data_IF_382995372467
#
_entry.id   IF_382995372467
#
_cell.length_a   1.000
_cell.length_b   1.000
_cell.length_c   1.000
_cell.angle_alpha   90.00
_cell.angle_beta   90.00
_cell.angle_gamma   90.00
#
_symmetry.space_group_name_H-M   'P 1'
#
loop_
_entity.id
_entity.type
_entity.pdbx_description
1 polymer ?
#
# COMPACT_ATOMS: atom_id res chain seq x y z
N UNK A 1 0.48 -10.71 -8.76
CA UNK A 1 2.01 -9.79 -8.18
C UNK A 1 1.94 -9.34 -7.03
N UNK A 2 2.53 -9.44 -6.26
CA UNK A 2 2.42 -8.91 -5.11
C UNK A 2 3.62 -8.30 -4.60
N UNK A 3 3.40 -7.07 -3.83
CA UNK A 3 4.44 -6.33 -3.44
C UNK A 3 5.03 -6.78 -2.52
N UNK A 4 6.64 -6.81 -2.60
CA UNK A 4 7.89 -6.69 -1.57
C UNK A 4 7.65 -6.19 -0.17
N UNK A 5 8.02 -6.50 0.64
CA UNK A 5 8.33 -6.43 2.21
C UNK A 5 9.16 -4.93 1.41
N UNK A 6 9.14 -3.83 2.63
CA UNK A 6 9.74 -2.62 2.03
C UNK A 6 9.18 -1.44 2.46
N UNK A 7 9.48 -0.09 2.46
CA UNK A 7 9.24 1.07 2.67
C UNK A 7 8.43 2.04 1.31
N UNK A 8 6.88 2.34 1.74
CA UNK A 8 6.46 2.43 0.61
C UNK A 8 5.93 3.88 0.41
N UNK A 9 5.74 4.87 -0.54
CA UNK A 9 4.88 6.59 -0.55
C UNK A 9 3.72 6.05 -1.30
N UNK A 10 2.46 6.68 -1.03
CA UNK A 10 1.73 6.50 -1.74
C UNK A 10 1.29 8.33 -2.26
N UNK A 11 0.98 8.55 -3.62
CA UNK A 11 1.40 9.69 -3.47
C UNK A 11 -0.53 10.35 -4.49
N UNK A 12 -0.87 11.05 -4.31
CA UNK A 12 -2.30 11.37 -5.17
C UNK A 12 -2.57 12.87 -5.15
N UNK A 13 -3.10 12.96 -6.35
CA UNK A 13 -3.67 14.72 -7.02
C UNK A 13 -5.28 14.32 -6.92
N UNK A 14 -5.99 14.77 -6.01
CA UNK A 14 -7.18 15.27 -6.48
C UNK A 14 -7.24 16.32 -7.01
N UNK A 15 -8.29 16.38 -8.42
CA UNK A 15 -8.79 17.99 -8.94
C UNK A 15 -10.42 18.18 -8.47
N UNK A 16 -10.43 19.07 -7.42
CA UNK A 16 -11.53 19.60 -7.21
C UNK A 16 -12.50 20.57 -8.20
N UNK A 17 -13.99 20.30 -8.11
CA UNK A 17 -14.67 20.63 -8.64
C UNK A 17 -14.58 22.16 -9.36
N UNK A 18 -13.76 22.95 -8.78
CA UNK A 18 -13.15 24.57 -9.03
C UNK A 18 -12.02 24.60 -9.92
N UNK A 19 -11.40 23.18 -10.38
CA UNK A 19 -10.31 22.88 -11.09
C UNK A 19 -9.38 22.64 -10.82
N UNK A 20 -8.90 23.71 -9.15
CA UNK A 20 -7.48 22.91 -8.25
C UNK A 20 -7.18 21.85 -7.81
N UNK A 21 -6.19 22.14 -7.90
CA UNK A 21 -5.75 20.35 -7.82
C UNK A 21 -5.26 20.40 -5.81
N UNK A 22 -5.28 19.57 -5.28
CA UNK A 22 -4.46 19.26 -3.81
C UNK A 22 -3.56 18.12 -4.17
N UNK A 23 -2.83 18.13 -3.34
CA UNK A 23 -1.91 16.87 -3.72
C UNK A 23 -1.28 16.40 -2.40
N UNK A 24 -1.16 15.14 -2.00
CA UNK A 24 -0.80 14.57 -0.67
C UNK A 24 0.28 12.96 -0.74
N UNK A 25 0.92 12.93 -0.01
CA UNK A 25 1.27 11.48 0.33
C UNK A 25 0.99 10.52 1.80
N UNK A 26 1.45 9.80 1.80
CA UNK A 26 1.32 8.74 2.70
C UNK A 26 2.32 7.51 2.80
N UNK A 27 3.35 7.53 3.92
CA UNK A 27 4.28 6.28 4.02
C UNK A 27 4.25 5.59 4.90
N UNK A 28 3.90 4.50 4.20
CA UNK A 28 3.86 3.36 5.52
C UNK A 28 4.95 1.80 5.04
N UNK A 29 5.30 1.22 5.79
CA UNK A 29 6.46 0.15 5.66
C UNK A 29 4.84 -1.22 5.50
N UNK A 30 5.44 -2.10 4.17
CA UNK A 30 4.90 -3.10 4.69
C UNK A 30 5.99 -4.46 5.21
N UNK A 31 5.31 -5.08 5.91
CA UNK A 31 5.44 -6.28 6.26
C UNK A 31 4.83 -7.46 5.83
N UNK A 32 4.92 -8.24 4.88
CA UNK A 32 4.05 -9.26 5.28
C UNK A 32 4.10 -10.52 6.33
N UNK A 33 3.04 -10.37 6.85
CA UNK A 33 3.34 -11.97 7.81
C UNK A 33 3.64 -13.11 6.65
N UNK A 34 4.19 -14.10 7.77
CA UNK A 34 5.20 -14.98 7.53
C UNK A 34 3.57 -16.37 6.70
N UNK A 35 3.85 -16.88 5.53
CA UNK A 35 2.20 -17.41 5.04
C UNK A 35 2.06 -18.54 5.87
N UNK A 36 1.02 -18.27 6.81
CA UNK A 36 0.94 -19.52 7.77
C UNK A 36 0.45 -20.90 7.54
N UNK A 37 1.81 -21.65 7.30
CA UNK A 37 1.90 -22.64 6.44
C UNK A 37 1.14 -23.72 7.90
N UNK A 38 -0.19 -23.69 8.15
CA UNK A 38 -1.01 -24.87 8.75
C UNK A 38 -0.51 -25.80 7.73
N UNK A 39 0.17 -26.95 8.28
CA UNK A 39 0.01 -28.06 7.81
C UNK A 39 -1.44 -28.84 7.46
N UNK A 40 -1.07 -29.14 6.01
CA UNK A 40 -2.11 -29.98 5.85
C UNK A 40 -1.59 -32.03 6.46
N UNK A 41 -2.66 -31.67 7.60
CA UNK A 41 -2.73 -32.72 8.30
C UNK A 41 -3.74 -33.75 7.01
N UNK A 42 -3.97 -34.72 6.02
CA UNK A 42 -4.61 -35.42 5.79
C UNK A 42 -3.71 -36.34 4.65
#
# INVERSE_FOLDING_TARGET
NDLDNGLYTVLWTIMGGDGHKGEGDFTFTLKQSKPNKHANHH
#
